data_IF_960052289031
#
_entry.id   IF_960052289031
#
_cell.length_a   1.000
_cell.length_b   1.000
_cell.length_c   1.000
_cell.angle_alpha   90.00
_cell.angle_beta   90.00
_cell.angle_gamma   90.00
#
_symmetry.space_group_name_H-M   'P 1'
#
loop_
_entity.id
_entity.type
_entity.pdbx_description
1 polymer ?
#
# COMPACT_ATOMS: atom_id res chain seq x y z
N UNK A 1 -3.77 29.25 53.24
CA UNK A 1 -3.75 29.61 52.48
C UNK A 1 -2.38 28.75 51.48
N UNK A 2 -1.72 28.14 51.80
CA UNK A 2 -0.88 27.04 51.17
C UNK A 2 -1.30 25.96 50.62
N UNK A 3 -2.57 25.39 51.17
CA UNK A 3 -3.32 24.34 50.80
C UNK A 3 -4.37 24.60 49.93
N UNK A 4 -5.14 25.46 49.79
CA UNK A 4 -5.52 25.66 48.13
C UNK A 4 -4.94 25.98 46.99
N UNK A 5 -3.74 26.56 47.61
CA UNK A 5 -2.78 26.83 46.07
C UNK A 5 -1.97 25.58 45.61
N UNK A 6 -1.93 24.28 46.59
CA UNK A 6 -1.61 23.27 46.25
C UNK A 6 -2.61 22.39 45.58
N UNK A 7 -3.78 22.25 45.79
CA UNK A 7 -4.94 21.48 45.03
C UNK A 7 -5.25 22.31 43.40
N UNK A 8 -5.06 23.96 43.45
CA UNK A 8 -5.46 24.31 42.46
C UNK A 8 -3.93 23.99 41.19
N UNK A 9 -2.67 23.88 41.92
CA UNK A 9 -1.80 23.72 40.87
C UNK A 9 -1.83 22.31 40.55
N UNK A 10 -2.14 21.14 41.65
CA UNK A 10 -2.63 19.77 40.78
C UNK A 10 -3.72 19.65 39.87
N UNK A 11 -4.74 20.10 40.29
CA UNK A 11 -6.32 20.49 39.27
C UNK A 11 -5.48 20.70 38.07
N UNK A 12 -4.71 22.48 37.82
CA UNK A 12 -4.05 22.81 36.68
C UNK A 12 -3.28 21.56 35.58
N UNK A 13 -2.52 20.88 36.64
CA UNK A 13 -1.38 20.01 36.06
C UNK A 13 -2.76 18.24 35.52
N UNK A 14 -3.37 18.01 35.98
CA UNK A 14 -4.67 17.11 35.77
C UNK A 14 -5.81 17.59 34.39
N UNK A 15 -5.43 18.68 34.30
CA UNK A 15 -6.00 19.77 32.97
C UNK A 15 -5.69 19.69 31.61
N UNK A 16 -3.91 20.11 32.28
CA UNK A 16 -3.04 20.03 31.12
C UNK A 16 -3.00 19.08 30.44
N UNK A 17 -2.91 17.62 31.09
CA UNK A 17 -2.71 16.39 31.09
C UNK A 17 -3.60 15.81 30.01
N UNK A 18 -5.20 16.20 30.23
CA UNK A 18 -6.19 16.18 29.57
C UNK A 18 -6.02 16.25 28.43
N UNK A 19 -5.63 17.72 28.32
CA UNK A 19 -5.58 18.31 27.24
C UNK A 19 -4.40 17.93 26.28
N UNK A 20 -3.47 17.15 27.00
CA UNK A 20 -1.99 16.74 25.81
C UNK A 20 -2.91 15.14 25.04
N UNK A 21 -3.77 14.82 25.89
CA UNK A 21 -3.98 13.54 25.87
C UNK A 21 -4.96 13.70 24.66
N UNK A 22 -6.14 14.50 24.33
CA UNK A 22 -7.05 15.24 23.36
C UNK A 22 -6.71 15.07 21.84
N UNK A 23 -5.45 15.16 21.51
CA UNK A 23 -5.23 14.90 20.09
C UNK A 23 -4.02 13.80 19.78
N UNK A 24 -4.90 12.69 20.29
CA UNK A 24 -4.46 11.92 19.91
C UNK A 24 -5.28 11.04 18.30
N UNK A 25 -5.18 11.75 17.02
CA UNK A 25 -5.17 11.18 15.65
C UNK A 25 -5.71 10.12 15.39
N UNK A 26 -6.72 9.38 15.85
CA UNK A 26 -6.46 7.28 15.29
C UNK A 26 -6.16 7.50 13.87
N UNK A 27 -4.88 6.86 13.69
CA UNK A 27 -4.46 6.86 12.30
C UNK A 27 -5.82 5.79 11.25
N UNK A 28 -6.08 6.31 10.54
CA UNK A 28 -7.06 5.51 9.84
C UNK A 28 -7.04 4.40 8.98
N UNK A 29 -7.51 3.85 8.34
CA UNK A 29 -7.26 2.67 7.20
C UNK A 29 -7.31 3.63 5.92
N UNK A 30 -7.42 4.53 5.91
CA UNK A 30 -7.98 5.62 4.29
C UNK A 30 -6.69 6.34 4.90
N UNK A 31 -5.85 6.78 5.85
CA UNK A 31 -4.39 7.32 5.95
C UNK A 31 -3.17 6.12 5.27
N UNK A 32 -3.68 5.21 5.70
CA UNK A 32 -2.51 4.14 5.23
C UNK A 32 -2.97 3.86 3.99
N UNK A 33 -3.87 3.45 2.95
CA UNK A 33 -4.55 3.29 1.68
C UNK A 33 -3.87 4.49 1.33
N UNK A 34 -4.48 5.58 1.13
CA UNK A 34 -3.91 7.06 0.86
C UNK A 34 -2.29 6.88 0.72
N UNK A 35 -1.29 6.64 1.84
CA UNK A 35 -0.14 6.70 1.55
C UNK A 35 0.32 5.56 0.62
N UNK A 36 -0.11 4.37 0.43
CA UNK A 36 -0.03 3.45 -0.56
C UNK A 36 -0.26 3.71 -2.06
N UNK A 37 -1.32 4.78 -2.37
CA UNK A 37 -1.70 4.96 -3.30
C UNK A 37 -0.93 5.59 -3.69
N UNK A 38 -0.51 7.12 -2.83
CA UNK A 38 0.83 7.73 -3.57
C UNK A 38 2.25 7.54 -3.57
N UNK A 39 2.75 6.52 -3.15
CA UNK A 39 3.85 5.91 -2.92
C UNK A 39 3.89 5.52 -4.02
N UNK A 40 2.62 4.33 -4.37
CA UNK A 40 2.84 3.52 -5.75
C UNK A 40 2.50 4.53 -7.18
N UNK A 41 2.22 5.61 -7.16
CA UNK A 41 1.87 6.49 -8.14
C UNK A 41 3.17 7.48 -8.13
N UNK A 42 3.92 7.78 -7.03
CA UNK A 42 5.39 8.86 -7.57
C UNK A 42 6.18 8.19 -7.84
N UNK A 43 6.20 6.70 -7.33
CA UNK A 43 7.92 5.70 -7.35
C UNK A 43 7.57 4.94 -8.73
N UNK A 44 6.31 4.57 -9.38
CA UNK A 44 6.22 3.35 -10.46
C UNK A 44 6.86 3.84 -11.61
N UNK A 45 7.52 3.41 -12.18
CA UNK A 45 9.15 3.04 -13.31
C UNK A 45 8.31 2.62 -14.64
N UNK A 46 7.52 3.68 -14.69
CA UNK A 46 6.81 2.91 -17.05
C UNK A 46 8.08 3.16 -17.49
N UNK A 47 9.16 3.48 -17.33
CA UNK A 47 10.35 3.28 -18.20
C UNK A 47 10.39 1.79 -18.91
N UNK A 48 10.45 0.90 -17.61
CA UNK A 48 10.88 -0.74 -17.62
C UNK A 48 9.85 -1.32 -18.49
N UNK A 49 8.97 -0.71 -18.89
CA UNK A 49 7.70 -1.76 -19.44
C UNK A 49 7.36 -0.42 -20.92
N UNK A 50 7.94 0.51 -21.16
CA UNK A 50 7.75 1.42 -21.83
C UNK A 50 7.23 1.04 -23.30
N UNK A 51 8.32 0.14 -23.69
CA UNK A 51 8.10 -0.49 -25.07
C UNK A 51 7.22 -1.51 -25.33
N UNK A 52 6.34 -2.03 -24.43
CA UNK A 52 5.54 -3.36 -24.27
C UNK A 52 3.79 -2.17 -23.54
N UNK A 53 4.03 -1.85 -22.68
CA UNK A 53 2.65 -0.80 -22.07
C UNK A 53 2.46 0.28 -22.35
N UNK A 54 1.52 0.73 -23.02
CA UNK A 54 1.31 1.73 -23.57
C UNK A 54 0.37 2.64 -22.46
N UNK A 55 -0.39 2.42 -21.30
CA UNK A 55 -0.31 3.06 -20.58
C UNK A 55 -0.51 1.75 -19.18
N UNK A 56 -0.94 2.20 -17.68
CA UNK A 56 -1.50 1.43 -17.01
C UNK A 56 -2.45 2.06 -16.00
N UNK A 57 -3.00 1.49 -15.12
CA UNK A 57 -3.83 1.65 -13.63
C UNK A 57 -3.02 1.13 -12.48
N UNK A 58 -2.89 1.67 -11.42
CA UNK A 58 -2.51 1.10 -10.31
C UNK A 58 -3.53 2.03 -9.27
N UNK A 59 -4.11 0.72 -8.45
CA UNK A 59 -5.38 1.74 -7.25
C UNK A 59 -5.13 0.70 -6.49
N UNK A 60 -5.00 1.35 -5.32
CA UNK A 60 -5.41 0.79 -3.72
C UNK A 60 -6.52 1.63 -3.60
N UNK A 61 -7.57 1.01 -2.92
CA UNK A 61 -8.68 1.81 -2.72
C UNK A 61 -9.15 1.33 -1.42
N UNK A 62 -10.17 1.92 -0.40
CA UNK A 62 -10.35 2.09 0.86
C UNK A 62 -11.64 0.98 0.98
N UNK A 63 -12.11 0.49 -0.26
CA UNK A 63 -12.58 -0.63 -0.06
C UNK A 63 -11.58 -2.41 0.16
N UNK A 64 -10.52 -1.99 0.44
CA UNK A 64 -9.60 -2.98 1.02
C UNK A 64 -9.13 -3.58 -0.36
N UNK A 65 -8.78 -3.17 -1.63
CA UNK A 65 -8.30 -4.17 -2.81
C UNK A 65 -7.12 -2.89 -3.28
N UNK A 66 -6.22 -4.01 -4.06
CA UNK A 66 -4.97 -3.61 -4.75
C UNK A 66 -5.78 -3.72 -6.16
N UNK A 67 -5.66 -3.18 -6.92
CA UNK A 67 -6.24 -3.13 -8.55
C UNK A 67 -5.19 -2.42 -9.55
N UNK A 68 -3.97 -3.63 -10.24
CA UNK A 68 -3.09 -3.23 -11.07
C UNK A 68 -3.68 -3.92 -12.43
N UNK A 69 -3.96 -2.60 -13.43
CA UNK A 69 -4.31 -2.87 -14.68
C UNK A 69 -2.91 -2.48 -15.79
N UNK A 70 -3.01 -3.25 -16.60
CA UNK A 70 -2.01 -2.99 -17.74
C UNK A 70 -2.11 -2.70 -19.19
N UNK A 71 -2.48 -1.48 -20.41
CA UNK A 71 -2.49 -1.78 -21.48
C UNK A 71 -1.55 -1.52 -22.25
N UNK A 72 -1.28 -2.96 -22.90
CA UNK A 72 -0.11 -3.09 -23.83
C UNK A 72 -0.60 -2.00 -25.64
N UNK A 73 0.40 -1.81 -25.80
CA UNK A 73 0.60 -1.63 -27.10
C UNK A 73 0.35 -2.23 -28.14
N UNK A 74 -0.18 -3.94 -28.15
CA UNK A 74 -0.65 -4.35 -29.04
C UNK A 74 -2.05 -4.45 -28.46
N UNK A 75 -2.24 -3.73 -28.03
CA UNK A 75 -4.05 -3.95 -27.97
C UNK A 75 -4.57 -4.85 -26.51
N UNK A 76 -3.52 -5.59 -26.02
CA UNK A 76 -4.18 -6.67 -25.19
C UNK A 76 -4.35 -5.89 -23.85
N UNK A 77 -5.06 -6.37 -22.60
CA UNK A 77 -4.88 -5.79 -21.49
C UNK A 77 -4.46 -6.93 -20.38
N UNK A 78 -3.82 -6.93 -19.36
CA UNK A 78 -3.77 -7.71 -18.08
C UNK A 78 -4.36 -6.61 -17.00
N UNK A 79 -5.01 -7.25 -15.73
CA UNK A 79 -5.80 -6.71 -14.96
C UNK A 79 -4.96 -8.04 -13.77
N UNK A 80 -4.52 -7.30 -12.47
CA UNK A 80 -4.24 -8.04 -11.04
C UNK A 80 -5.03 -7.04 -10.16
N UNK A 81 -5.63 -8.61 -9.34
CA UNK A 81 -6.53 -7.84 -8.31
C UNK A 81 -6.13 -8.55 -6.86
N UNK A 82 -6.14 -8.08 -6.07
CA UNK A 82 -5.79 -9.11 -4.69
C UNK A 82 -6.86 -7.91 -3.65
N UNK A 83 -7.67 -8.40 -2.37
CA UNK A 83 -7.77 -7.94 -0.99
C UNK A 83 -6.54 -7.77 -0.31
N UNK A 84 -6.82 -6.27 0.42
CA UNK A 84 -5.42 -6.29 0.87
C UNK A 84 -5.46 -6.74 2.11
N UNK A 85 -6.90 -7.42 3.10
CA UNK A 85 -6.67 -8.25 3.91
C UNK A 85 -5.83 -9.86 4.02
N UNK A 86 -5.23 -10.48 2.67
CA UNK A 86 -5.32 -11.30 1.98
C UNK A 86 -3.42 -11.10 1.94
N UNK A 87 -2.67 -9.70 1.57
CA UNK A 87 -1.32 -9.56 2.14
C UNK A 87 -0.53 -10.39 2.84
N UNK A 88 0.51 -11.01 2.50
CA UNK A 88 1.23 -11.34 3.63
C UNK A 88 2.81 -11.11 3.80
N UNK A 89 3.44 -11.07 2.47
CA UNK A 89 4.75 -9.95 2.71
C UNK A 89 4.98 -9.53 1.47
N UNK A 90 6.16 -8.73 1.65
CA UNK A 90 6.59 -7.85 0.12
C UNK A 90 8.37 -8.70 0.09
N UNK A 91 8.53 -8.61 -0.98
CA UNK A 91 10.12 -8.70 -1.62
C UNK A 91 10.35 -7.40 -2.49
N UNK A 92 11.29 -7.05 -2.21
CA UNK A 92 12.02 -5.72 -3.51
C UNK A 92 13.02 -6.75 -3.89
N UNK A 93 13.01 -6.67 -5.64
CA UNK A 93 14.42 -7.01 -6.27
C UNK A 93 14.77 -5.97 -7.22
N UNK A 94 15.76 -5.24 -6.71
CA UNK A 94 16.49 -4.65 -7.77
C UNK A 94 17.74 -3.70 -6.85
N UNK A 95 17.71 -2.37 -7.29
CA UNK A 95 18.34 -1.31 -6.39
C UNK A 95 17.74 -0.05 -6.54
N UNK A 96 18.66 1.04 -5.52
CA UNK A 96 17.81 2.06 -5.22
C UNK A 96 16.72 2.62 -6.55
N UNK A 97 17.73 2.75 -7.56
CA UNK A 97 17.19 3.43 -8.86
C UNK A 97 15.80 2.71 -9.55
N UNK A 98 16.21 1.53 -9.54
CA UNK A 98 15.07 0.76 -10.24
C UNK A 98 14.89 -0.50 -9.55
N UNK A 99 13.62 -1.24 -10.16
CA UNK A 99 13.61 -2.44 -9.17
C UNK A 99 12.29 -3.00 -9.44
N UNK A 100 12.01 -4.48 -8.45
CA UNK A 100 10.66 -4.38 -9.15
C UNK A 100 10.24 -4.90 -7.56
N UNK A 101 8.97 -4.36 -6.81
CA UNK A 101 7.85 -4.80 -6.11
C UNK A 101 6.98 -6.13 -5.80
N UNK A 102 7.78 -6.98 -5.47
CA UNK A 102 6.55 -8.23 -5.51
C UNK A 102 5.89 -8.19 -4.28
N UNK A 103 4.13 -8.08 -4.25
CA UNK A 103 3.32 -8.18 -2.92
C UNK A 103 2.41 -9.69 -3.15
N UNK A 104 2.91 -10.03 -2.13
CA UNK A 104 2.11 -11.93 -2.01
C UNK A 104 1.20 -11.68 -1.19
N UNK A 105 0.27 -12.76 -2.03
CA UNK A 105 -0.63 -12.85 -0.59
C UNK A 105 -0.94 -14.14 -0.03
N UNK A 106 -1.60 -14.93 1.11
CA UNK A 106 -1.37 -15.79 1.91
C UNK A 106 -1.71 -16.89 0.89
N UNK A 107 -2.39 -17.14 -0.16
CA UNK A 107 -2.11 -18.09 -1.61
C UNK A 107 -2.51 -18.05 -2.24
N UNK A 108 -3.31 -18.51 -3.26
CA UNK A 108 -3.66 -18.40 -4.76
C UNK A 108 -4.92 -17.11 -4.31
N UNK A 109 -4.70 -15.98 -3.56
CA UNK A 109 -5.65 -14.68 -3.95
C UNK A 109 -5.38 -13.65 -4.89
N UNK A 110 -4.95 -13.27 -6.04
CA UNK A 110 -4.60 -12.26 -6.96
C UNK A 110 -5.48 -13.03 -7.97
N UNK A 111 -6.44 -12.02 -8.46
CA UNK A 111 -7.44 -12.89 -10.25
C UNK A 111 -6.28 -11.85 -10.71
N UNK A 112 -5.99 -12.85 -11.85
CA UNK A 112 -5.02 -12.38 -12.94
C UNK A 112 -6.21 -12.65 -14.36
N UNK A 113 -6.26 -11.66 -15.11
CA UNK A 113 -6.90 -11.19 -16.22
C UNK A 113 -6.47 -11.03 -17.26
N UNK A 114 -6.56 -11.45 -18.81
CA UNK A 114 -5.96 -10.81 -19.77
C UNK A 114 -7.64 -10.56 -20.70
N UNK A 115 -6.88 -9.93 -21.67
CA UNK A 115 -8.51 -9.65 -22.80
C UNK A 115 -7.45 -9.04 -23.67
N UNK A 116 -8.19 -9.68 -25.22
CA UNK A 116 -7.07 -9.77 -26.96
C UNK A 116 -5.64 -10.58 -26.46
N UNK A 117 -5.70 -10.88 -25.85
CA UNK A 117 -4.38 -11.42 -25.85
C UNK A 117 -4.33 -12.54 -27.67
N UNK A 118 -2.98 -12.72 -27.61
CA UNK A 118 -3.04 -13.95 -29.26
C UNK A 118 -3.12 -15.31 -28.76
N UNK A 119 -2.77 -15.69 -27.62
CA UNK A 119 -2.40 -16.70 -26.70
C UNK A 119 -4.41 -16.86 -26.05
N UNK A 120 -5.14 -16.35 -26.19
CA UNK A 120 -6.60 -16.42 -25.66
C UNK A 120 -6.33 -15.93 -24.39
N UNK A 121 -7.75 -15.31 -24.27
CA UNK A 121 -7.87 -14.81 -22.83
C UNK A 121 -7.99 -15.70 -21.75
N UNK A 122 -7.07 -15.24 -20.75
CA UNK A 122 -6.82 -15.91 -19.28
C UNK A 122 -7.16 -15.79 -18.38
N UNK A 123 -8.43 -16.65 -17.78
CA UNK A 123 -8.79 -15.81 -15.87
C UNK A 123 -8.38 -17.15 -14.84
N UNK A 124 -7.37 -16.50 -14.35
CA UNK A 124 -6.52 -17.37 -13.27
C UNK A 124 -6.42 -16.73 -12.14
N UNK A 125 -5.97 -17.70 -10.90
CA UNK A 125 -5.73 -16.77 -9.40
C UNK A 125 -3.87 -17.16 -9.48
N UNK A 126 -3.27 -16.54 -9.31
CA UNK A 126 -1.86 -16.23 -8.68
C UNK A 126 -1.36 -15.82 -7.01
N UNK A 127 -0.25 -15.93 -6.99
CA UNK A 127 0.24 -15.71 -5.21
C UNK A 127 1.10 -14.19 -4.89
N UNK A 128 1.03 -13.44 -6.14
CA UNK A 128 1.75 -11.92 -6.36
C UNK A 128 1.32 -11.45 -7.61
N UNK A 129 1.42 -9.97 -7.03
CA UNK A 129 1.22 -9.17 -8.33
C UNK A 129 3.11 -8.47 -8.24
N UNK A 130 3.13 -8.32 -9.24
CA UNK A 130 4.53 -7.42 -9.57
C UNK A 130 4.40 -5.86 -10.18
N UNK A 131 4.84 -4.92 -9.39
CA UNK A 131 4.75 -3.91 -9.81
C UNK A 131 6.36 -3.38 -9.83
N UNK A 132 6.64 -2.55 -11.28
CA UNK A 132 7.54 -1.85 -11.60
C UNK A 132 8.19 -0.16 -10.52
N UNK A 133 9.36 -0.32 -10.26
CA UNK A 133 9.28 1.01 -9.14
C UNK A 133 10.37 1.54 -9.68
N UNK A 134 10.44 2.78 -9.38
CA UNK A 134 11.90 3.35 -9.43
C UNK A 134 12.16 4.25 -7.90
N UNK A 135 13.55 4.98 -7.72
CA UNK A 135 13.95 5.96 -6.87
C UNK A 135 13.16 5.21 -5.22
N UNK A 136 13.46 4.00 -4.99
CA UNK A 136 12.79 3.29 -3.49
C UNK A 136 14.21 2.95 -3.18
N UNK A 137 14.27 4.04 -1.38
CA UNK A 137 15.23 3.58 -0.56
C UNK A 137 14.57 2.81 0.10
N UNK A 138 15.56 1.84 1.10
CA UNK A 138 15.20 0.63 2.14
C UNK A 138 14.08 1.54 3.27
N UNK A 139 14.06 2.64 3.67
CA UNK A 139 12.80 3.31 4.18
C UNK A 139 11.53 2.89 3.37
N UNK A 140 11.54 3.84 2.29
CA UNK A 140 10.36 3.90 1.43
C UNK A 140 9.25 2.53 1.72
N UNK A 141 10.31 1.30 1.31
CA UNK A 141 9.95 -0.06 1.07
C UNK A 141 9.24 -0.81 3.04
N UNK A 142 9.63 -0.21 3.68
CA UNK A 142 9.57 -0.54 5.40
C UNK A 142 8.26 0.43 5.72
N UNK A 143 7.95 1.31 4.90
CA UNK A 143 6.82 2.17 5.42
C UNK A 143 5.57 1.76 4.79
N UNK A 144 5.68 0.58 3.19
CA UNK A 144 5.05 0.66 2.20
C UNK A 144 4.25 -1.14 3.26
N UNK A 145 5.61 -1.69 3.67
CA UNK A 145 5.17 -3.13 4.38
C UNK A 145 4.46 -2.33 5.57
N UNK A 146 4.46 -1.56 6.64
CA UNK A 146 4.34 -0.98 7.52
C UNK A 146 2.44 -0.77 7.40
N UNK A 147 2.01 0.01 6.04
CA UNK A 147 1.04 0.67 6.26
C UNK A 147 0.08 -0.74 5.78
N UNK A 148 0.70 -1.88 4.47
CA UNK A 148 -0.19 -3.23 4.69
C UNK A 148 -0.54 -3.62 5.85
N UNK A 149 0.57 -4.04 6.65
CA UNK A 149 0.13 -4.88 8.19
C UNK A 149 -0.46 -4.06 9.04
N UNK A 150 -0.58 -2.41 8.79
CA UNK A 150 -1.57 -1.68 9.55
C UNK A 150 -3.06 -1.57 9.12
N UNK A 151 -3.26 -2.07 8.05
CA UNK A 151 -4.30 -2.55 6.87
C UNK A 151 -4.92 -4.23 7.33
N UNK A 152 -4.08 -5.03 7.32
CA UNK A 152 -4.23 -6.38 7.66
C UNK A 152 -3.29 -6.46 8.53
N UNK A 153 -3.89 -6.20 10.30
CA UNK A 153 -3.15 -7.02 11.21
C UNK A 153 -3.14 -8.30 11.34
N UNK A 154 -1.82 -9.02 11.49
CA UNK A 154 -1.64 -10.29 11.24
C UNK A 154 -2.17 -10.53 12.63
N UNK A 155 -3.15 -11.19 13.07
CA UNK A 155 -3.49 -11.79 14.34
C UNK A 155 -2.19 -12.88 14.31
N UNK A 156 -2.03 -12.61 15.49
CA UNK A 156 -0.64 -13.63 15.83
C UNK A 156 -1.53 -15.19 16.11
#
# INVERSE_FOLDING_TARGET
>A
MKKFTLCLKISLISALSLFLFSFSDPESIEQYVGFLQKSFTEHYDFSQESNQIKRYELNVTNNGFCRYKRYFTNGKTEYFAFKLSKFKDMDYYGDTSSGKLYLRTKGDDVIVQTYKDRGGDVDSMATQVIIPLKNMEAEDLNLIRENFNKINPQTP
#
